data_IF_528655486648
#
_entry.id   IF_528655486648
#
_cell.length_a   1.000
_cell.length_b   1.000
_cell.length_c   1.000
_cell.angle_alpha   90.00
_cell.angle_beta   90.00
_cell.angle_gamma   90.00
#
_symmetry.space_group_name_H-M   'P 1'
#
loop_
_entity.id
_entity.type
_entity.pdbx_description
1 polymer ?
#
# COMPACT_ATOMS: atom_id res chain seq x y z
N UNK A 1 7.34 21.50 -24.09
CA UNK A 1 6.85 19.83 -23.61
C UNK A 1 6.89 20.47 -22.24
N UNK A 2 5.20 20.42 -21.78
CA UNK A 2 4.79 20.26 -20.68
C UNK A 2 5.07 18.89 -19.98
N UNK A 3 5.77 18.88 -18.89
CA UNK A 3 6.17 17.41 -18.24
C UNK A 3 4.80 16.92 -17.18
N UNK A 4 4.15 16.37 -18.12
CA UNK A 4 2.79 15.59 -17.21
C UNK A 4 3.24 14.89 -16.08
N UNK A 5 2.70 14.77 -15.17
CA UNK A 5 2.81 13.95 -13.42
C UNK A 5 3.21 12.63 -13.52
N UNK A 6 3.77 12.03 -13.34
CA UNK A 6 4.41 10.57 -13.51
C UNK A 6 4.91 10.52 -12.14
N UNK A 7 5.57 8.86 -12.25
CA UNK A 7 6.59 8.65 -11.65
C UNK A 7 6.68 6.80 -12.02
N UNK A 8 7.81 6.40 -11.38
CA UNK A 8 8.81 5.18 -11.24
C UNK A 8 7.77 4.09 -11.01
N UNK A 9 7.24 3.06 -11.68
CA UNK A 9 6.62 1.91 -10.49
C UNK A 9 7.52 0.73 -9.72
N UNK A 10 7.88 1.71 -8.78
CA UNK A 10 8.87 1.15 -7.50
C UNK A 10 8.32 1.31 -6.32
N UNK A 11 8.51 0.16 -5.91
CA UNK A 11 8.40 0.16 -4.04
C UNK A 11 9.66 -0.52 -3.25
N UNK A 12 10.44 -0.03 -2.63
CA UNK A 12 11.26 -0.38 -1.69
C UNK A 12 10.86 -1.54 -0.56
N UNK A 13 11.57 -2.19 -0.49
CA UNK A 13 11.28 -2.83 0.65
C UNK A 13 12.36 -3.94 1.46
N UNK A 14 12.62 -3.43 2.90
CA UNK A 14 13.66 -3.38 3.87
C UNK A 14 13.25 -4.70 4.75
N UNK A 15 13.62 -5.48 5.58
CA UNK A 15 13.99 -5.73 6.17
C UNK A 15 13.98 -4.79 7.70
N UNK A 16 13.71 -4.87 8.18
CA UNK A 16 13.76 -4.15 9.55
C UNK A 16 14.84 -4.22 10.70
N UNK A 17 15.95 -5.37 10.36
CA UNK A 17 17.22 -5.59 10.90
C UNK A 17 18.33 -4.59 9.83
N UNK A 18 17.43 -4.37 8.96
CA UNK A 18 18.92 -3.50 7.72
C UNK A 18 17.72 -2.17 7.46
N UNK A 19 17.15 -1.46 8.74
CA UNK A 19 17.04 0.13 8.60
C UNK A 19 18.09 1.32 7.94
N UNK A 20 19.54 0.78 8.31
CA UNK A 20 20.36 1.59 7.57
C UNK A 20 20.57 1.81 6.63
N UNK A 21 20.11 1.20 5.41
CA UNK A 21 20.05 1.19 4.41
C UNK A 21 18.69 2.42 3.93
N UNK A 22 18.10 2.72 4.72
CA UNK A 22 16.80 3.67 4.24
C UNK A 22 17.45 5.22 4.34
N UNK A 23 17.45 5.85 2.73
CA UNK A 23 18.02 6.97 2.39
C UNK A 23 16.90 7.88 2.92
N UNK A 24 17.92 8.78 3.77
CA UNK A 24 17.05 10.39 4.38
C UNK A 24 16.26 11.15 3.85
N UNK A 25 15.33 10.69 2.77
CA UNK A 25 14.22 11.13 1.72
C UNK A 25 12.84 11.64 2.14
N UNK A 26 12.22 12.76 1.99
CA UNK A 26 10.37 12.39 1.86
C UNK A 26 9.77 11.07 0.91
N UNK A 27 9.15 10.76 1.99
CA UNK A 27 8.53 9.60 1.18
C UNK A 27 7.26 8.99 2.36
N UNK A 28 6.31 8.28 1.82
CA UNK A 28 5.24 7.12 2.66
C UNK A 28 5.75 6.22 2.74
N UNK A 29 5.49 5.28 3.89
CA UNK A 29 5.65 4.44 4.37
C UNK A 29 4.77 2.97 4.99
N UNK A 30 5.26 1.66 4.85
CA UNK A 30 4.22 1.08 5.07
C UNK A 30 5.25 -0.44 6.32
N UNK A 31 4.88 -0.20 7.03
CA UNK A 31 5.00 -1.22 8.29
C UNK A 31 4.72 -2.38 8.34
N UNK A 32 4.88 -3.40 8.10
CA UNK A 32 4.29 -4.68 7.82
C UNK A 32 4.95 -5.96 8.94
N UNK A 33 3.74 -6.92 9.91
CA UNK A 33 4.42 -7.89 10.15
C UNK A 33 3.33 -8.84 9.75
N UNK A 34 3.22 -9.81 10.04
CA UNK A 34 1.89 -11.09 10.00
C UNK A 34 0.79 -11.02 9.31
N UNK A 35 0.21 -9.99 10.64
CA UNK A 35 -1.26 -9.31 10.29
C UNK A 35 -1.48 -8.19 11.08
N UNK A 36 -0.34 -7.07 11.42
CA UNK A 36 -0.66 -5.88 10.79
C UNK A 36 -0.18 -4.86 10.02
N UNK A 37 -0.53 -4.00 10.02
CA UNK A 37 -0.48 -3.32 9.01
C UNK A 37 -0.34 -1.52 9.38
N UNK A 38 0.76 -0.47 9.27
CA UNK A 38 0.28 0.84 9.92
C UNK A 38 1.63 1.36 8.27
N UNK A 39 1.03 2.40 7.98
CA UNK A 39 1.32 3.45 6.83
C UNK A 39 1.77 4.59 7.44
N UNK A 40 2.50 5.25 7.13
CA UNK A 40 2.84 6.71 7.69
C UNK A 40 3.42 7.71 6.59
N UNK A 41 3.84 9.28 6.35
CA UNK A 41 4.54 10.12 5.84
C UNK A 41 5.66 10.01 6.73
N UNK A 42 6.63 10.27 6.34
CA UNK A 42 7.84 11.28 6.90
C UNK A 42 8.73 12.18 5.89
N UNK A 43 9.21 13.35 6.61
CA UNK A 43 10.12 14.38 5.52
C UNK A 43 11.83 13.96 5.89
N UNK A 44 11.90 12.39 6.01
CA UNK A 44 12.86 12.03 6.52
C UNK A 44 12.83 10.13 6.88
N UNK A 45 12.78 9.96 5.79
CA UNK A 45 12.41 8.44 6.12
C UNK A 45 13.59 7.30 7.20
N UNK A 46 14.48 7.56 6.79
CA UNK A 46 15.48 7.20 7.76
C UNK A 46 15.30 7.24 9.22
N UNK A 47 15.03 8.35 9.75
CA UNK A 47 14.43 8.96 10.57
C UNK A 47 13.41 8.37 11.47
N UNK A 48 12.39 8.31 9.77
CA UNK A 48 10.42 8.41 11.00
C UNK A 48 10.56 6.68 10.81
N UNK A 49 11.01 6.14 9.95
CA UNK A 49 10.55 4.61 9.84
C UNK A 49 10.61 3.71 11.77
N UNK A 50 12.01 4.06 11.75
CA UNK A 50 12.93 3.58 13.21
C UNK A 50 11.36 4.07 14.16
N UNK A 51 11.29 5.97 14.37
CA UNK A 51 10.75 6.23 15.25
C UNK A 51 9.05 5.44 15.44
N UNK A 52 8.52 4.90 14.60
CA UNK A 52 7.25 4.47 14.33
C UNK A 52 7.37 2.68 14.49
N UNK A 53 8.00 2.41 14.40
CA UNK A 53 8.53 0.92 14.65
C UNK A 53 8.44 1.12 16.50
N UNK A 54 9.43 1.73 16.80
CA UNK A 54 9.15 2.03 18.37
C UNK A 54 7.36 2.46 19.29
N UNK A 55 6.99 3.32 17.97
CA UNK A 55 5.71 3.25 18.70
C UNK A 55 4.75 2.71 18.43
N UNK A 56 4.92 1.88 17.24
CA UNK A 56 4.15 1.33 17.22
C UNK A 56 4.27 -0.45 17.65
N UNK A 57 4.93 -1.10 17.76
CA UNK A 57 5.84 -1.78 18.87
C UNK A 57 5.23 -3.10 17.45
N UNK A 58 5.24 -3.42 16.39
CA UNK A 58 5.85 -4.50 15.56
C UNK A 58 6.24 -3.09 14.08
N UNK A 59 6.91 -4.58 13.19
CA UNK A 59 7.18 -4.61 12.19
C UNK A 59 8.60 -5.73 11.71
N UNK A 60 8.03 -6.52 10.23
CA UNK A 60 9.08 -6.88 10.32
C UNK A 60 10.21 -6.74 9.09
N UNK A 61 8.92 -6.07 8.17
CA UNK A 61 9.52 -5.14 7.12
C UNK A 61 8.95 -3.93 6.60
N UNK A 62 9.88 -2.86 6.37
CA UNK A 62 9.24 -1.67 5.78
C UNK A 62 9.50 -1.40 4.21
N UNK A 63 8.24 -1.27 3.86
CA UNK A 63 8.28 -0.80 2.53
C UNK A 63 8.11 0.59 1.97
N UNK A 64 8.67 1.08 1.06
CA UNK A 64 8.36 2.48 1.01
C UNK A 64 8.53 3.17 -0.36
N UNK A 65 8.32 4.30 -0.22
CA UNK A 65 8.13 5.09 -1.68
C UNK A 65 8.41 6.61 -1.85
N UNK A 66 9.36 6.98 -2.35
CA UNK A 66 9.77 7.96 -2.22
C UNK A 66 9.86 9.02 -3.26
N UNK A 67 9.86 10.83 -2.79
CA UNK A 67 9.32 11.46 -3.40
C UNK A 67 10.69 11.45 -5.15
N UNK A 68 11.63 10.63 -5.14
CA UNK A 68 13.08 10.90 -5.96
C UNK A 68 12.06 9.72 -7.34
N UNK A 69 10.64 9.15 -6.71
CA UNK A 69 10.04 8.32 -7.73
C UNK A 69 9.32 9.07 -8.26
N UNK A 70 8.74 10.53 -8.58
CA UNK A 70 8.12 11.25 -8.65
C UNK A 70 8.65 12.17 -9.66
N UNK A 71 8.10 12.24 -10.67
CA UNK A 71 8.56 13.47 -11.94
C UNK A 71 7.31 14.22 -11.75
N UNK A 72 7.62 15.29 -11.48
CA UNK A 72 7.04 16.64 -10.93
C UNK A 72 7.13 17.44 -12.17
N UNK A 73 5.64 18.15 -12.34
CA UNK A 73 5.81 20.08 -13.49
C UNK A 73 6.92 20.91 -11.98
N UNK A 74 7.65 22.09 -12.49
CA UNK A 74 8.62 22.72 -11.57
C UNK A 74 7.28 23.40 -10.46
N UNK A 75 6.38 23.76 -10.81
CA UNK A 75 5.56 24.39 -9.58
C UNK A 75 4.69 23.72 -8.95
N UNK A 76 5.02 22.05 -8.88
CA UNK A 76 4.28 21.23 -7.70
C UNK A 76 4.64 21.35 -6.36
N UNK A 77 3.64 21.39 -5.62
CA UNK A 77 3.83 21.60 -4.15
C UNK A 77 3.73 19.51 -3.99
N UNK A 78 5.04 18.96 -3.67
CA UNK A 78 5.50 17.57 -3.29
C UNK A 78 4.84 16.82 -1.67
N UNK A 79 4.95 18.08 -0.98
CA UNK A 79 4.46 18.14 0.41
C UNK A 79 3.03 17.58 0.58
N UNK A 80 2.05 18.38 -0.09
CA UNK A 80 0.68 18.20 -0.55
C UNK A 80 0.43 16.81 -1.24
N UNK A 81 1.35 16.47 -1.68
CA UNK A 81 0.54 15.16 -2.57
C UNK A 81 1.08 13.98 -2.01
N UNK A 82 2.55 14.09 -1.53
CA UNK A 82 3.09 12.99 -0.60
C UNK A 82 1.98 12.69 0.46
N UNK A 83 1.24 13.83 1.25
CA UNK A 83 0.02 13.58 2.07
C UNK A 83 -1.02 13.24 1.62
N UNK A 84 -1.64 13.56 -0.28
CA UNK A 84 -2.56 13.09 -0.31
C UNK A 84 -2.29 11.69 -0.93
N UNK A 85 -1.07 11.21 -0.94
CA UNK A 85 -0.53 9.85 -1.16
C UNK A 85 -0.88 8.77 -0.06
N UNK A 86 -0.58 9.30 0.63
CA UNK A 86 -0.18 8.87 2.34
C UNK A 86 -2.04 8.36 2.78
N UNK A 87 -2.74 9.38 2.62
CA UNK A 87 -3.82 9.33 2.81
C UNK A 87 -4.40 8.27 2.27
N UNK A 88 -4.72 8.46 0.78
CA UNK A 88 -5.58 7.13 -0.39
C UNK A 88 -5.29 6.22 -0.06
N UNK A 89 -3.67 5.68 0.14
CA UNK A 89 -3.08 4.34 0.69
C UNK A 89 -3.52 3.57 2.00
N UNK A 90 -3.87 4.89 2.78
CA UNK A 90 -4.15 4.10 4.20
C UNK A 90 -5.70 3.37 3.92
N UNK A 91 -6.63 4.57 2.64
CA UNK A 91 -7.76 4.65 2.40
C UNK A 91 -7.90 3.32 1.48
N UNK A 92 -6.93 2.72 0.76
CA UNK A 92 -7.16 1.60 -0.12
C UNK A 92 -6.73 0.64 0.35
N UNK A 93 -5.84 0.70 1.59
CA UNK A 93 -5.49 -1.14 2.23
C UNK A 93 -6.87 -1.11 3.24
N UNK A 94 -7.33 -0.06 3.68
CA UNK A 94 -8.90 0.04 4.17
C UNK A 94 -9.30 -0.70 3.59
N UNK A 95 -10.02 -0.58 2.29
CA UNK A 95 -11.26 -0.87 1.41
C UNK A 95 -10.73 -1.97 0.78
N UNK A 96 -9.69 -2.75 0.54
CA UNK A 96 -9.08 -3.76 0.18
C UNK A 96 -9.03 -4.85 1.25
N UNK A 97 -8.72 -4.41 2.37
CA UNK A 97 -8.59 -5.18 3.65
C UNK A 97 -10.25 -5.59 4.33
N UNK A 98 -10.73 -4.80 4.36
CA UNK A 98 -12.48 -4.58 5.00
C UNK A 98 -13.14 -5.05 3.79
N UNK A 99 -12.87 -5.10 2.41
CA UNK A 99 -13.95 -5.37 1.36
C UNK A 99 -14.26 -6.78 0.92
N UNK A 100 -12.13 -7.49 1.13
CA UNK A 100 -12.07 -8.39 0.88
C UNK A 100 -12.03 -9.38 1.89
N UNK A 101 -12.58 -8.66 3.39
CA UNK A 101 -12.60 -9.72 4.85
C UNK A 101 -11.06 -10.10 4.87
N UNK A 102 -10.13 -9.99 4.69
CA UNK A 102 -8.52 -10.06 5.16
C UNK A 102 -8.35 -9.85 6.62
N UNK A 103 -8.06 -11.06 7.08
CA UNK A 103 -7.43 -11.18 8.51
C UNK A 103 -6.34 -10.36 8.68
N UNK A 104 -6.46 -9.51 8.26
CA UNK A 104 -5.48 -8.11 8.84
C UNK A 104 -5.69 -7.18 9.19
N UNK A 105 -5.13 -6.77 9.94
CA UNK A 105 -5.63 -4.98 10.90
C UNK A 105 -4.38 -4.04 10.69
N UNK A 106 -5.48 -2.91 9.71
CA UNK A 106 -4.29 -1.90 9.71
C UNK A 106 -4.80 -0.91 10.91
N UNK A 107 -3.87 -0.60 11.76
CA UNK A 107 -3.29 0.30 12.46
C UNK A 107 -3.61 1.43 12.32
N UNK A 108 -3.46 2.69 11.65
CA UNK A 108 -4.22 3.73 11.09
C UNK A 108 -5.40 3.68 11.95
N UNK A 109 -5.73 4.93 12.88
CA UNK A 109 -7.29 5.93 12.78
C UNK A 109 -7.63 6.65 11.62
N UNK A 110 -6.49 7.89 11.76
CA UNK A 110 -7.06 8.46 10.52
C UNK A 110 -7.04 8.20 9.01
N UNK A 111 -7.95 8.41 8.44
CA UNK A 111 -7.70 8.17 6.79
C UNK A 111 -8.08 7.02 6.62
N UNK A 112 -8.65 5.92 7.20
CA UNK A 112 -8.92 4.10 7.15
C UNK A 112 -10.72 4.28 7.20
N UNK A 113 -10.68 4.76 5.48
CA UNK A 113 -11.80 5.60 4.65
C UNK A 113 -12.28 4.57 3.92
N UNK A 114 -13.25 4.31 3.68
CA UNK A 114 -13.11 3.20 2.18
C UNK A 114 -13.21 4.63 0.81
N UNK A 115 -12.36 4.18 -0.38
CA UNK A 115 -11.95 4.59 -0.93
C UNK A 115 -13.08 5.05 -1.53
N UNK A 116 -13.86 6.48 -2.24
CA UNK A 116 -14.67 6.78 -3.51
C UNK A 116 -14.84 6.20 -4.65
N UNK A 117 -16.05 6.29 -5.10
CA UNK A 117 -16.73 5.51 -6.16
C UNK A 117 -15.46 6.07 -7.58
N UNK A 118 -14.70 7.41 -7.51
CA UNK A 118 -13.57 7.92 -8.57
C UNK A 118 -12.58 6.53 -8.49
N UNK A 119 -12.15 5.97 -7.56
CA UNK A 119 -11.20 5.09 -7.72
C UNK A 119 -11.64 3.78 -8.01
N UNK A 120 -12.88 3.69 -8.80
CA UNK A 120 -13.13 2.31 -9.71
C UNK A 120 -13.35 3.02 -11.21
N UNK A 121 -13.12 4.23 -11.39
CA UNK A 121 -12.58 4.66 -12.73
C UNK A 121 -11.57 4.26 -13.89
N UNK A 122 -12.01 3.97 -15.23
CA UNK A 122 -10.91 3.58 -15.70
C UNK A 122 -9.61 4.55 -16.40
N UNK A 123 -10.00 6.20 -15.88
CA UNK A 123 -9.55 6.89 -15.68
C UNK A 123 -8.83 7.66 -14.81
N UNK A 124 -8.36 6.52 -13.89
CA UNK A 124 -7.92 7.19 -12.32
C UNK A 124 -7.07 8.33 -12.56
N UNK A 125 -7.79 9.27 -11.40
CA UNK A 125 -6.63 10.44 -11.30
C UNK A 125 -5.18 9.45 -10.51
N UNK A 126 -3.62 10.04 -10.82
CA UNK A 126 -2.65 9.58 -10.42
C UNK A 126 -2.97 9.02 -8.88
N UNK A 127 -3.03 9.94 -8.05
CA UNK A 127 -2.96 10.18 -6.84
C UNK A 127 -4.04 8.45 -6.11
N UNK A 128 -5.06 8.37 -6.75
CA UNK A 128 -5.75 7.25 -6.34
C UNK A 128 -4.64 5.76 -6.98
N UNK A 129 -4.46 5.90 -8.52
CA UNK A 129 -3.43 4.67 -9.41
C UNK A 129 -2.62 4.74 -8.57
N UNK A 130 -1.26 5.35 -7.67
CA UNK A 130 -0.06 5.43 -7.44
C UNK A 130 -0.37 4.27 -5.59
N UNK A 131 -1.61 5.19 -5.07
CA UNK A 131 -1.72 4.55 -3.85
C UNK A 131 -2.48 3.37 -3.82
N UNK A 132 -3.10 2.50 -4.65
CA UNK A 132 -4.10 1.79 -5.10
C UNK A 132 -2.50 0.47 -5.27
N UNK A 133 -2.15 0.81 -6.20
CA UNK A 133 -0.56 0.26 -6.44
C UNK A 133 0.43 -0.30 -5.07
N UNK A 134 0.49 0.71 -4.08
CA UNK A 134 1.50 0.99 -3.24
C UNK A 134 0.58 -0.53 -2.13
N UNK A 135 -0.38 0.11 -2.14
CA UNK A 135 -1.38 -0.93 -1.41
C UNK A 135 -1.56 -2.37 -1.77
N UNK A 136 -1.78 -2.32 -2.88
CA UNK A 136 -1.87 -4.03 -3.85
C UNK A 136 0.00 -4.58 -3.78
N UNK A 137 0.50 -3.69 -4.04
CA UNK A 137 1.92 -4.47 -3.78
C UNK A 137 2.43 -4.82 -3.01
N UNK A 138 2.55 -4.12 -1.29
CA UNK A 138 2.72 -4.44 -0.23
C UNK A 138 1.59 -5.43 0.54
N UNK A 139 0.12 -5.47 -0.12
CA UNK A 139 -0.74 -6.89 0.52
C UNK A 139 -0.31 -8.02 0.07
N UNK A 140 0.31 -8.04 -1.49
CA UNK A 140 0.46 -9.18 -2.03
C UNK A 140 2.05 -9.84 -1.51
N UNK A 141 2.88 -8.75 -1.12
CA UNK A 141 4.25 -8.88 -0.70
C UNK A 141 3.84 -9.79 0.74
N UNK A 142 2.97 -9.70 1.46
CA UNK A 142 2.45 -10.37 2.67
C UNK A 142 2.20 -11.12 2.81
N UNK A 143 1.85 -11.82 1.58
CA UNK A 143 1.05 -13.43 0.70
C UNK A 143 0.13 -13.57 0.67
N UNK A 144 -0.75 -12.01 0.57
CA UNK A 144 -2.58 -12.12 -0.26
C UNK A 144 -2.50 -12.40 -1.24
N UNK A 145 -3.42 -13.54 -1.97
CA UNK A 145 -3.52 -13.60 -3.23
C UNK A 145 -3.59 -12.83 -4.01
N UNK A 146 -3.07 -12.95 -5.55
CA UNK A 146 -3.31 -11.25 -5.97
C UNK A 146 -5.10 -10.76 -6.36
N UNK A 147 -5.79 -11.75 -6.44
CA UNK A 147 -7.40 -11.49 -7.01
C UNK A 147 -7.61 -10.98 -5.62
N UNK A 148 -6.92 -10.62 -4.36
CA UNK A 148 -7.72 -10.55 -3.11
C UNK A 148 -7.05 -8.90 -2.46
N UNK A 149 -5.99 -8.96 -3.39
CA UNK A 149 -5.32 -7.66 -3.33
C UNK A 149 -6.09 -6.15 -4.08
N UNK A 150 -6.85 -7.00 -5.35
CA UNK A 150 -7.47 -5.93 -6.09
C UNK A 150 -8.68 -5.17 -5.05
N UNK A 151 -9.31 -4.10 -5.56
CA UNK A 151 -10.16 -3.74 -5.10
C UNK A 151 -11.63 -4.27 -5.32
N UNK A 152 -12.25 -4.73 -3.86
CA UNK A 152 -13.25 -4.69 -4.00
C UNK A 152 -14.45 -4.67 -5.39
N UNK A 153 -15.48 -5.89 -6.14
CA UNK A 153 -16.07 -5.12 -6.42
C UNK A 153 -16.99 -3.21 -5.77
N UNK A 154 -16.74 -2.53 -6.62
CA UNK A 154 -17.96 -1.18 -6.66
C UNK A 154 -19.02 -1.61 -6.11
N UNK A 155 -19.45 -2.26 -4.66
CA UNK A 155 -20.81 -2.21 -4.31
C UNK A 155 -21.56 -1.22 -3.78
N UNK A 156 -22.30 -0.57 -4.34
CA UNK A 156 -22.83 0.95 -3.88
C UNK A 156 -23.69 0.75 -2.23
N UNK A 157 -24.15 -0.53 -2.47
CA UNK A 157 -24.47 -1.32 -1.02
C UNK A 157 -23.71 -2.46 0.10
N UNK A 158 -22.43 -1.81 0.65
CA UNK A 158 -22.14 -3.27 1.34
C UNK A 158 -23.50 -3.00 2.71
N UNK A 159 -24.17 -4.46 2.75
CA UNK A 159 -24.42 -5.05 4.03
C UNK A 159 -23.49 -5.39 4.81
N UNK A 160 -23.95 -5.07 6.36
CA UNK A 160 -23.20 -5.50 7.39
C UNK A 160 -22.36 -6.72 7.67
N UNK A 161 -22.90 -7.99 7.26
CA UNK A 161 -22.55 -9.22 6.87
C UNK A 161 -21.15 -9.52 5.76
N UNK A 162 -20.33 -8.61 5.66
CA UNK A 162 -19.89 -9.43 4.48
C UNK A 162 -18.19 -10.18 4.93
N UNK A 163 -17.84 -10.08 5.81
CA UNK A 163 -17.08 -10.88 6.67
C UNK A 163 -16.98 -12.26 7.13
N UNK A 164 -18.38 -12.74 6.90
CA UNK A 164 -18.59 -14.39 6.71
C UNK A 164 -18.84 -14.84 5.14
N UNK A 165 -19.20 -14.47 4.18
CA UNK A 165 -19.29 -14.86 3.23
C UNK A 165 -17.64 -15.12 2.26
N UNK A 166 -17.29 -14.02 2.68
CA UNK A 166 -15.81 -13.56 2.19
C UNK A 166 -14.89 -14.87 2.41
N UNK A 167 -15.43 -15.42 3.61
CA UNK A 167 -14.16 -16.87 4.39
C UNK A 167 -14.40 -18.05 3.68
N UNK A 168 -15.01 -18.25 2.79
CA UNK A 168 -15.43 -19.50 1.66
C UNK A 168 -14.43 -19.20 0.79
N UNK A 169 -14.36 -18.40 0.19
CA UNK A 169 -13.79 -17.57 -1.26
C UNK A 169 -12.46 -17.96 -0.75
N UNK A 170 -11.82 -17.59 0.19
CA UNK A 170 -10.37 -17.82 1.17
C UNK A 170 -9.71 -19.31 0.83
N UNK A 171 -10.69 -20.32 0.88
CA UNK A 171 -9.61 -21.33 0.94
C UNK A 171 -8.85 -21.75 -0.61
N UNK A 172 -10.00 -21.40 -1.62
CA UNK A 172 -9.75 -21.64 -3.39
C UNK A 172 -8.71 -20.88 -3.68
N UNK A 173 -8.40 -19.81 -3.32
CA UNK A 173 -7.66 -18.67 -4.03
C UNK A 173 -6.12 -18.85 -3.17
N UNK A 174 -6.23 -19.22 -1.95
CA UNK A 174 -5.02 -19.32 -1.19
C UNK A 174 -3.97 -21.09 -1.83
N UNK A 175 -4.76 -21.79 -2.08
CA UNK A 175 -4.08 -23.18 -2.79
C UNK A 175 -4.08 -22.98 -4.19
N UNK A 176 -4.78 -22.19 -4.88
CA UNK A 176 -3.87 -21.67 -6.73
C UNK A 176 -2.78 -21.20 -5.92
N UNK A 177 -2.80 -20.26 -5.04
CA UNK A 177 -1.42 -18.94 -5.14
C UNK A 177 -0.33 -19.63 -4.78
N UNK A 178 -0.10 -20.91 -3.49
CA UNK A 178 0.26 -21.02 -2.72
C UNK A 178 1.36 -21.89 -3.98
N UNK A 179 0.57 -22.49 -5.00
CA UNK A 179 1.60 -23.48 -5.68
C UNK A 179 2.39 -22.23 -6.72
N UNK A 180 2.20 -21.03 -6.51
CA UNK A 180 2.89 -20.10 -7.98
C UNK A 180 4.11 -19.33 -7.11
N UNK A 181 4.39 -19.21 -5.53
CA UNK A 181 5.31 -18.65 -5.63
C UNK A 181 6.74 -19.35 -4.93
N UNK A 182 7.37 -19.07 -6.29
CA UNK A 182 8.62 -19.51 -6.43
C UNK A 182 9.42 -18.34 -6.46
N UNK A 183 10.40 -17.91 -5.52
CA UNK A 183 11.13 -17.10 -5.63
C UNK A 183 11.48 -15.64 -6.41
N UNK A 184 11.91 -14.77 -5.67
CA UNK A 184 12.68 -13.78 -6.42
C UNK A 184 13.47 -12.97 -5.15
N UNK A 185 14.89 -12.86 -5.01
CA UNK A 185 15.79 -11.64 -3.77
C UNK A 185 15.29 -10.36 -4.19
N UNK A 186 14.99 -9.61 -4.41
CA UNK A 186 15.24 -8.39 -5.05
C UNK A 186 15.02 -7.28 -3.58
N UNK A 187 16.04 -6.18 -3.59
CA UNK A 187 15.12 -4.95 -2.38
C UNK A 187 14.19 -4.19 -3.58
N UNK A 188 14.49 -3.78 -4.92
CA UNK A 188 13.44 -3.20 -5.49
C UNK A 188 12.67 -4.25 -6.06
N UNK A 189 11.43 -3.66 -5.73
CA UNK A 189 10.34 -4.31 -6.58
C UNK A 189 9.30 -3.53 -7.42
N UNK A 190 9.20 -3.92 -8.69
CA UNK A 190 8.05 -3.62 -9.76
C UNK A 190 6.62 -3.20 -8.72
N UNK A 191 6.07 -2.39 -8.58
CA UNK A 191 5.03 -2.01 -8.68
C UNK A 191 3.98 -2.73 -9.76
N UNK A 192 2.98 -3.72 -8.86
CA UNK A 192 1.49 -4.06 -9.84
C UNK A 192 0.91 -3.39 -10.71
N UNK A 193 1.02 -3.93 -12.05
CA UNK A 193 -0.03 -2.62 -12.87
C UNK A 193 -1.12 -2.65 -12.27
N UNK A 194 -1.85 -2.02 -12.12
CA UNK A 194 -3.30 -1.53 -12.04
C UNK A 194 -3.98 -1.71 -13.45
#
# INVERSE_FOLDING_TARGET
MKQRLGYIKALYEIPVSDLWSVHAVMGIYILRSSRRIYCGLGSNLANRIPNSLREQGFGEFANYFTEELLYFPKDFRQVDFMSVIEANTISALHTIIWGNGLPLRLTNKQHALLLPGAAWNSCLMLEYKLSIEIAQTVLYRMGVPRRLTELPAYMSDFPTDLGRHHAARWKDIIADEVCLRKKAECPLFVMHPA
#
